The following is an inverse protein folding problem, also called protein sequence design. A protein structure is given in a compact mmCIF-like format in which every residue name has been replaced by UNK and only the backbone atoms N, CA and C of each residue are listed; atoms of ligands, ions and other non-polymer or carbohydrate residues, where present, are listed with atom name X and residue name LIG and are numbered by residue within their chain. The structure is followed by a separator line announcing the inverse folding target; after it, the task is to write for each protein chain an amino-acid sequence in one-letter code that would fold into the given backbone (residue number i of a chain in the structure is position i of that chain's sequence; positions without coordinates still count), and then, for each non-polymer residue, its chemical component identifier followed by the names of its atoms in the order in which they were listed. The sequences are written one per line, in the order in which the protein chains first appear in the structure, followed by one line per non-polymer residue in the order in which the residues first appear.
data_IF_239102853319
#
_entry.id   IF_239102853319
#
_cell.length_a   1.000
_cell.length_b   1.000
_cell.length_c   1.000
_cell.angle_alpha   90.00
_cell.angle_beta   90.00
_cell.angle_gamma   90.00
#
_symmetry.space_group_name_H-M   'P 1'
#
loop_
_entity.id
_entity.type
_entity.pdbx_description
1 polymer ?
#
# COMPACT_ATOMS: atom_id res chain seq x y z
N UNK A 1 1.29 -11.84 0.45
CA UNK A 1 0.67 -10.43 1.31
C UNK A 1 -1.23 -11.08 1.15
N UNK A 2 -1.58 -12.17 0.62
CA UNK A 2 -2.53 -12.67 0.64
C UNK A 2 -3.69 -12.57 1.82
N UNK A 3 -3.16 -13.37 2.89
CA UNK A 3 -3.48 -13.51 4.34
C UNK A 3 -4.05 -11.84 4.89
N UNK A 4 -3.27 -11.34 5.09
CA UNK A 4 -3.33 -10.05 6.18
C UNK A 4 -4.70 -9.48 4.92
N UNK A 5 -4.74 -9.43 3.72
CA UNK A 5 -5.63 -9.02 3.04
C UNK A 5 -6.92 -9.46 3.21
N UNK A 6 -6.83 -10.65 3.42
CA UNK A 6 -8.06 -11.84 3.85
C UNK A 6 -8.93 -11.90 5.02
N UNK A 7 -7.55 -11.24 6.11
CA UNK A 7 -8.10 -11.29 7.33
C UNK A 7 -8.71 -9.54 7.73
N UNK A 8 -8.86 -8.72 6.75
CA UNK A 8 -8.59 -7.17 7.10
C UNK A 8 -10.42 -7.00 7.33
N UNK A 9 -11.31 -8.17 6.31
CA UNK A 9 -12.91 -7.65 7.02
C UNK A 9 -13.18 -8.51 8.13
N UNK A 10 -12.98 -9.13 8.64
CA UNK A 10 -12.89 -10.25 9.86
C UNK A 10 -12.20 -9.79 11.31
N UNK A 11 -11.60 -9.11 10.82
CA UNK A 11 -11.15 -8.92 12.10
C UNK A 11 -11.42 -7.28 12.14
N UNK A 12 -12.12 -6.94 11.53
CA UNK A 12 -13.00 -5.40 10.95
C UNK A 12 -14.26 -5.94 11.70
N UNK A 13 -14.57 -6.67 11.74
CA UNK A 13 -15.95 -7.47 12.19
C UNK A 13 -16.16 -8.03 13.79
N UNK A 14 -14.66 -8.12 13.80
CA UNK A 14 -14.51 -8.91 15.38
C UNK A 14 -14.58 -7.75 16.37
N UNK A 15 -13.58 -6.75 15.73
CA UNK A 15 -13.69 -5.19 16.76
C UNK A 15 -14.26 -4.34 16.42
N UNK A 16 -16.21 -4.13 15.69
CA UNK A 16 -16.99 -3.67 15.57
C UNK A 16 -17.55 -2.94 16.96
N UNK A 17 -17.72 -3.74 17.67
CA UNK A 17 -18.46 -3.86 18.82
C UNK A 17 -17.37 -2.56 19.65
N UNK A 18 -15.82 -2.83 19.73
CA UNK A 18 -14.92 -2.25 20.46
C UNK A 18 -15.18 -0.43 19.59
N UNK A 19 -15.53 -0.20 18.59
CA UNK A 19 -15.30 0.73 17.94
C UNK A 19 -13.74 0.83 17.51
N UNK A 20 -13.42 -0.15 17.00
CA UNK A 20 -11.84 -0.10 15.97
C UNK A 20 -12.08 -0.06 14.48
N UNK A 21 -11.81 0.72 13.91
CA UNK A 21 -11.36 0.27 12.41
C UNK A 21 -10.14 -0.95 11.96
N UNK A 22 -9.95 -1.09 11.27
CA UNK A 22 -9.29 -2.04 9.98
C UNK A 22 -9.12 -1.88 8.51
N UNK A 23 -7.95 -1.06 8.62
CA UNK A 23 -7.51 -1.07 7.04
C UNK A 23 -6.43 -1.57 6.83
N UNK A 24 -6.86 -2.12 5.31
CA UNK A 24 -5.23 -2.53 5.10
C UNK A 24 -4.30 -1.58 3.72
N UNK A 25 -3.18 -1.31 3.64
CA UNK A 25 -2.73 -0.64 2.40
C UNK A 25 -1.87 -1.47 1.92
N UNK A 26 -2.23 -1.93 0.63
CA UNK A 26 -1.08 -2.75 -0.38
C UNK A 26 -0.51 -1.47 -1.31
N UNK A 27 0.61 -1.60 -1.00
CA UNK A 27 1.94 -0.54 -1.40
C UNK A 27 2.60 -1.56 -2.57
N UNK A 28 2.41 -0.96 -3.72
CA UNK A 28 3.25 -0.97 -4.77
C UNK A 28 5.04 -1.00 -4.36
N UNK A 29 5.51 -0.02 -5.41
CA UNK A 29 7.03 -0.08 -5.43
C UNK A 29 7.43 1.13 -4.46
N UNK A 30 8.30 1.46 -3.16
CA UNK A 30 8.53 2.87 -2.88
C UNK A 30 9.66 2.83 -2.12
N UNK A 31 10.35 4.04 -2.51
CA UNK A 31 11.91 4.07 -2.06
C UNK A 31 11.90 4.23 -0.80
N UNK A 32 12.53 3.07 -0.42
CA UNK A 32 12.70 2.65 0.90
C UNK A 32 13.90 2.16 0.99
N UNK A 33 14.66 1.57 2.56
CA UNK A 33 16.21 1.46 2.31
C UNK A 33 16.26 -0.06 1.77
N UNK A 34 15.08 -0.96 1.57
CA UNK A 34 15.35 -2.05 1.07
C UNK A 34 15.57 -2.00 -0.55
N UNK A 35 14.68 -1.05 -1.11
CA UNK A 35 14.76 -1.03 -2.43
C UNK A 35 16.57 -0.52 -2.98
N UNK A 36 16.56 0.78 -1.86
CA UNK A 36 18.13 1.35 -2.16
C UNK A 36 19.60 0.33 -1.89
N UNK A 37 19.08 -0.62 -1.86
CA UNK A 37 20.52 -1.76 -1.99
C UNK A 37 19.75 -2.62 -3.39
N UNK A 38 19.11 -2.50 -4.41
CA UNK A 38 19.55 -2.57 -5.57
C UNK A 38 20.30 -1.61 -6.48
N UNK A 39 20.75 -2.28 -7.47
CA UNK A 39 21.48 -1.57 -8.66
C UNK A 39 20.53 0.00 -8.85
N UNK A 40 21.28 0.71 -9.41
CA UNK A 40 20.32 2.00 -9.56
C UNK A 40 19.58 1.65 -10.82
N UNK A 41 19.90 0.69 -12.03
CA UNK A 41 19.49 0.51 -13.20
C UNK A 41 17.85 -0.67 -12.90
N UNK A 42 18.48 -0.98 -11.74
CA UNK A 42 16.53 -2.11 -11.50
C UNK A 42 16.42 -0.75 -10.54
N UNK A 43 16.47 -0.07 -10.13
CA UNK A 43 15.37 0.86 -9.88
C UNK A 43 14.90 1.69 -10.40
N UNK A 44 15.40 1.77 -11.54
CA UNK A 44 14.85 2.90 -12.83
C UNK A 44 14.08 1.94 -13.43
N UNK A 45 14.50 0.72 -14.01
CA UNK A 45 13.20 -0.11 -14.53
C UNK A 45 12.13 -0.95 -13.54
N UNK A 46 12.39 -0.92 -12.15
CA UNK A 46 11.07 -1.14 -11.47
C UNK A 46 10.09 0.72 -11.75
N UNK A 47 10.96 1.64 -11.95
CA UNK A 47 10.23 3.07 -11.91
C UNK A 47 9.78 2.91 -13.16
N UNK A 48 10.22 2.86 -14.36
CA UNK A 48 9.92 2.86 -15.60
C UNK A 48 8.42 1.39 -15.88
N UNK A 49 8.01 0.94 -15.08
CA UNK A 49 7.18 0.14 -15.10
C UNK A 49 5.68 0.70 -14.65
N UNK A 50 6.19 1.31 -13.62
CA UNK A 50 4.93 2.46 -13.05
C UNK A 50 4.21 3.14 -13.72
N UNK A 51 2.30 3.18 -14.16
CA UNK A 51 2.00 3.74 -15.48
C UNK A 51 2.32 5.35 -15.03
N UNK A 52 1.71 5.81 -13.77
CA UNK A 52 1.62 6.78 -13.17
C UNK A 52 1.40 7.55 -11.82
N UNK A 53 2.44 8.11 -11.13
CA UNK A 53 3.59 8.68 -11.85
C UNK A 53 4.46 7.88 -12.02
N UNK A 54 5.13 8.10 -13.19
CA UNK A 54 6.24 6.79 -13.58
C UNK A 54 7.73 7.15 -12.60
N UNK A 55 7.73 6.69 -11.46
CA UNK A 55 8.61 6.74 -10.63
C UNK A 55 8.36 5.91 -8.92
N UNK A 56 8.93 5.64 -8.23
CA UNK A 56 8.68 4.85 -6.83
C UNK A 56 8.42 5.80 -6.65
N UNK A 57 7.48 4.93 -5.52
CA UNK A 57 6.58 6.15 -4.54
C UNK A 57 7.42 6.78 -3.21
N UNK A 58 7.25 7.68 -2.71
CA UNK A 58 7.87 8.39 -1.74
C UNK A 58 7.22 7.95 -0.26
N UNK A 59 7.82 7.76 0.78
CA UNK A 59 7.62 7.51 1.93
C UNK A 59 6.27 8.44 2.23
N UNK A 60 6.64 9.54 2.60
CA UNK A 60 5.39 10.43 2.66
C UNK A 60 3.93 10.26 1.82
N UNK A 61 4.12 9.81 0.29
CA UNK A 61 2.70 9.24 0.48
C UNK A 61 2.09 8.17 1.27
N UNK A 62 2.68 7.52 1.42
CA UNK A 62 1.98 6.24 2.63
C UNK A 62 1.67 6.63 3.75
N UNK A 63 2.44 7.31 4.13
CA UNK A 63 2.15 8.62 5.69
C UNK A 63 0.82 9.21 5.56
N UNK A 64 0.61 9.78 4.04
CA UNK A 64 -0.67 10.98 3.93
C UNK A 64 -2.11 10.49 3.73
N UNK A 65 -1.47 8.36 3.04
CA UNK A 65 -2.97 7.80 2.90
C UNK A 65 -2.77 7.31 4.04
N UNK A 66 -2.15 6.94 5.21
CA UNK A 66 -2.32 6.60 6.19
C UNK A 66 -3.15 7.62 7.54
N UNK A 67 -3.01 8.77 7.19
CA UNK A 67 -3.09 10.00 7.71
C UNK A 67 -5.31 9.69 7.38
N UNK A 68 -4.85 9.75 6.05
CA UNK A 68 -6.69 9.45 5.47
C UNK A 68 -7.10 8.58 5.81
N UNK A 69 -6.88 7.37 6.38
CA UNK A 69 -7.70 6.29 6.97
C UNK A 69 -7.79 6.79 8.64
N UNK A 70 -6.65 6.91 9.30
CA UNK A 70 -7.04 7.93 10.34
C UNK A 70 -8.40 8.97 10.74
N UNK A 71 -8.01 9.79 9.82
CA UNK A 71 -8.87 11.17 9.67
C UNK A 71 -10.46 10.79 9.11
N UNK A 72 -10.65 9.77 8.41
CA UNK A 72 -12.19 9.61 7.74
C UNK A 72 -12.52 8.24 8.76
N UNK A 73 -13.46 8.59 9.28
CA UNK A 73 -14.55 7.80 10.03
C UNK A 73 -15.28 6.48 9.01
N UNK A 74 -15.11 6.69 8.00
CA UNK A 74 -16.24 5.43 7.28
C UNK A 74 -15.07 4.64 6.30
N UNK A 75 -14.12 4.50 6.82
CA UNK A 75 -13.13 3.57 6.08
C UNK A 75 -12.65 2.53 7.26
N UNK A 76 -13.48 1.49 6.79
CA UNK A 76 -13.36 -0.01 7.93
C UNK A 76 -13.52 -1.50 6.65
N UNK A 77 -12.61 -2.20 6.92
CA UNK A 77 -12.82 -3.27 6.70
C UNK A 77 -12.43 -3.84 4.82
N UNK A 78 -11.56 -2.31 4.63
CA UNK A 78 -11.16 -2.19 3.07
C UNK A 78 -9.23 -2.60 3.01
N UNK A 79 -9.26 -2.91 1.84
CA UNK A 79 -7.45 -3.10 1.24
C UNK A 79 -7.74 -1.96 -0.04
N UNK A 80 -6.85 -0.69 0.74
CA UNK A 80 -6.39 0.44 -0.24
C UNK A 80 -5.57 0.12 -1.44
N UNK A 81 -4.93 -0.15 -2.03
CA UNK A 81 -3.79 0.12 -3.52
C UNK A 81 -3.40 1.38 -3.38
N UNK A 82 -2.10 1.20 -3.53
CA UNK A 82 -1.33 2.65 -3.49
C UNK A 82 0.13 2.28 -4.53
N UNK A 83 0.06 2.27 -5.77
CA UNK A 83 1.05 1.67 -6.27
C UNK A 83 1.25 2.37 -7.81
N UNK A 84 0.28 3.26 -8.17
CA UNK A 84 0.35 3.98 -9.73
C UNK A 84 0.01 3.52 -10.52
N UNK A 85 -1.01 2.27 -10.47
CA UNK A 85 -1.86 1.47 -11.11
C UNK A 85 -0.73 0.32 -11.39
N UNK A 86 0.26 -0.15 -11.32
CA UNK A 86 1.10 -1.02 -11.20
C UNK A 86 -0.04 -2.04 -11.03
N UNK A 87 0.54 -3.35 -12.25
CA UNK A 87 0.33 -4.55 -12.24
C UNK A 87 1.87 -4.89 -12.45
N UNK A 88 2.14 -6.30 -11.52
CA UNK A 88 3.15 -7.18 -11.83
C UNK A 88 3.53 -7.78 -12.71
N UNK A 89 3.93 -7.77 -13.79
CA UNK A 89 3.90 -9.14 -14.80
C UNK A 89 4.16 -10.15 -14.22
N UNK A 90 3.95 -11.31 -15.07
CA UNK A 90 4.21 -12.84 -14.42
C UNK A 90 5.75 -12.89 -14.31
N UNK A 91 6.68 -13.37 -13.75
CA UNK A 91 8.07 -13.43 -13.61
C UNK A 91 8.31 -14.81 -14.42
#
# INVERSE_FOLDING_TARGET
KGGVVGMTLPIARDLASLGIRVVTIAPGTFDTPMLAMLPESQRQALAAQIPFPSRLGRPSEFAALVRHVIENAMLNGETIRLDGALRMPPR
#
